data_IF_862363663650
#
_entry.id   IF_862363663650
#
_cell.length_a   1.000
_cell.length_b   1.000
_cell.length_c   1.000
_cell.angle_alpha   90.00
_cell.angle_beta   90.00
_cell.angle_gamma   90.00
#
_symmetry.space_group_name_H-M   'P 1'
#
loop_
_entity.id
_entity.type
_entity.pdbx_description
1 polymer ?
#
# COMPACT_ATOMS: atom_id res chain seq x y z
N UNK A 1 -27.95 -56.23 63.00
CA UNK A 1 -28.11 -55.82 64.85
C UNK A 1 -26.31 -55.32 65.23
N UNK A 2 -25.77 -54.13 64.38
CA UNK A 2 -25.34 -53.34 65.15
C UNK A 2 -24.78 -51.91 63.97
N UNK A 3 -25.81 -50.50 64.84
CA UNK A 3 -25.55 -49.68 63.92
C UNK A 3 -24.65 -48.40 64.58
N UNK A 4 -23.94 -48.08 64.76
CA UNK A 4 -23.45 -46.58 64.66
C UNK A 4 -23.26 -45.69 63.25
N UNK A 5 -23.79 -44.87 62.90
CA UNK A 5 -23.77 -43.55 62.98
C UNK A 5 -22.48 -42.47 63.08
N UNK A 6 -22.40 -41.83 61.84
CA UNK A 6 -23.17 -40.44 61.42
C UNK A 6 -21.97 -39.33 61.51
N UNK A 7 -21.97 -38.19 60.76
CA UNK A 7 -21.27 -36.83 61.18
C UNK A 7 -20.06 -37.00 60.50
N UNK A 8 -19.91 -35.40 59.65
CA UNK A 8 -20.62 -34.22 58.91
C UNK A 8 -19.86 -34.02 57.83
N UNK A 9 -20.33 -33.19 57.07
CA UNK A 9 -20.40 -31.47 56.65
C UNK A 9 -18.92 -31.43 55.62
N UNK A 10 -18.78 -31.11 54.59
CA UNK A 10 -18.71 -29.77 53.82
C UNK A 10 -19.23 -29.03 52.58
N UNK A 11 -19.77 -28.13 52.58
CA UNK A 11 -20.24 -27.42 51.81
C UNK A 11 -18.64 -26.47 51.02
N UNK A 12 -19.37 -26.68 49.44
CA UNK A 12 -18.66 -25.77 48.63
C UNK A 12 -19.25 -26.10 47.40
N UNK A 13 -19.68 -25.69 46.68
CA UNK A 13 -19.67 -23.89 46.24
C UNK A 13 -18.94 -23.81 45.17
N UNK A 14 -20.42 -23.74 44.66
CA UNK A 14 -19.74 -23.17 42.48
C UNK A 14 -18.95 -23.26 41.93
N UNK A 15 -19.16 -23.29 40.77
CA UNK A 15 -18.50 -23.16 39.26
C UNK A 15 -19.17 -23.48 38.21
N UNK A 16 -20.12 -22.55 37.43
CA UNK A 16 -20.85 -22.78 35.87
C UNK A 16 -19.53 -22.73 35.53
N UNK A 17 -19.83 -23.78 34.43
CA UNK A 17 -18.29 -23.17 33.40
C UNK A 17 -18.75 -22.13 32.85
N UNK A 18 -17.46 -21.52 32.98
CA UNK A 18 -17.45 -20.51 32.15
C UNK A 18 -16.97 -20.55 30.59
N UNK A 19 -17.12 -21.05 29.58
CA UNK A 19 -16.42 -21.23 28.05
C UNK A 19 -16.20 -20.12 27.77
N UNK A 20 -14.94 -19.19 28.22
CA UNK A 20 -14.40 -18.40 27.87
C UNK A 20 -13.85 -18.47 26.31
N UNK A 21 -14.53 -17.78 25.25
CA UNK A 21 -14.09 -17.35 24.10
C UNK A 21 -12.99 -16.71 24.42
N UNK A 22 -11.38 -17.52 23.73
CA UNK A 22 -10.14 -16.34 23.94
C UNK A 22 -10.46 -15.85 22.55
N UNK A 23 -11.37 -15.29 22.90
CA UNK A 23 -10.81 -13.83 21.50
C UNK A 23 -9.79 -13.37 21.70
N UNK A 24 -8.58 -13.99 20.79
CA UNK A 24 -7.22 -13.69 21.07
C UNK A 24 -7.59 -11.86 20.87
N UNK A 25 -7.11 -10.70 21.64
CA UNK A 25 -7.75 -9.66 21.44
C UNK A 25 -6.33 -9.36 20.56
N UNK A 26 -6.73 -8.64 19.12
CA UNK A 26 -6.03 -8.77 18.27
C UNK A 26 -4.88 -7.57 18.88
N UNK A 27 -3.75 -7.73 19.13
CA UNK A 27 -2.49 -7.03 18.85
C UNK A 27 -2.41 -6.07 17.62
N UNK A 28 -2.53 -5.08 17.50
CA UNK A 28 -1.91 -4.54 16.47
C UNK A 28 -0.83 -4.03 16.77
N UNK A 29 0.42 -4.18 15.97
CA UNK A 29 1.99 -4.05 16.32
C UNK A 29 2.42 -2.70 15.06
N UNK A 30 3.26 -2.11 15.71
CA UNK A 30 4.02 -1.14 15.12
C UNK A 30 5.28 -1.60 13.89
N UNK A 31 5.44 -0.99 12.96
CA UNK A 31 6.42 -1.47 12.09
C UNK A 31 7.84 -2.65 12.66
N UNK A 32 8.13 -1.66 14.10
CA UNK A 32 9.52 -2.29 14.56
C UNK A 32 9.23 -3.58 15.24
N UNK A 33 8.08 -4.26 15.05
CA UNK A 33 7.76 -5.71 14.95
C UNK A 33 7.51 -6.59 13.83
N UNK A 34 7.91 -6.28 12.74
CA UNK A 34 8.48 -7.00 11.39
C UNK A 34 9.90 -7.05 11.73
N UNK A 35 10.60 -8.20 11.93
CA UNK A 35 11.74 -8.98 11.63
C UNK A 35 12.71 -7.93 9.90
N UNK A 36 13.25 -7.58 10.21
CA UNK A 36 14.04 -7.41 8.77
C UNK A 36 15.02 -8.61 7.86
N UNK A 37 14.31 -8.15 6.68
CA UNK A 37 14.64 -9.19 5.75
C UNK A 37 15.36 -8.20 5.23
N UNK A 38 16.25 -9.07 3.88
CA UNK A 38 16.88 -8.53 2.96
C UNK A 38 16.41 -8.49 1.55
N UNK A 39 15.73 -6.73 1.10
CA UNK A 39 15.00 -6.31 0.04
C UNK A 39 14.84 -7.08 -0.98
N UNK A 40 16.06 -7.72 -1.37
CA UNK A 40 15.96 -8.28 -2.87
C UNK A 40 15.32 -9.78 -2.74
N UNK A 41 14.79 -10.38 -1.22
CA UNK A 41 14.14 -11.56 -1.03
C UNK A 41 12.52 -11.30 -1.12
N UNK A 42 12.08 -9.95 -1.39
CA UNK A 42 10.35 -9.89 -1.66
C UNK A 42 10.14 -10.20 -3.04
N UNK A 43 10.75 -9.92 -4.06
CA UNK A 43 10.39 -10.97 -5.80
C UNK A 43 10.62 -12.12 -5.44
N UNK A 44 11.65 -12.78 -4.88
CA UNK A 44 11.35 -14.33 -5.07
C UNK A 44 10.39 -14.68 -3.74
N UNK A 45 9.59 -13.97 -2.73
CA UNK A 45 8.93 -14.34 -1.87
C UNK A 45 7.48 -14.32 -3.10
N UNK A 46 7.21 -13.06 -3.80
CA UNK A 46 5.99 -12.62 -4.74
C UNK A 46 6.02 -13.70 -5.87
N UNK A 47 7.20 -14.37 -5.80
CA UNK A 47 6.70 -15.56 -7.16
C UNK A 47 6.82 -16.54 -6.25
N UNK A 48 7.19 -17.06 -5.52
CA UNK A 48 6.34 -18.11 -4.40
C UNK A 48 5.39 -18.44 -4.00
N UNK A 49 4.57 -17.85 -4.07
CA UNK A 49 2.73 -18.18 -4.31
C UNK A 49 2.34 -18.77 -5.09
N UNK A 50 3.24 -19.38 -6.36
CA UNK A 50 2.53 -20.13 -7.71
C UNK A 50 3.37 -21.59 -7.05
N UNK A 51 4.28 -22.03 -6.46
CA UNK A 51 4.60 -22.85 -5.88
C UNK A 51 4.52 -23.81 -4.37
N UNK A 52 3.10 -23.15 -3.64
CA UNK A 52 2.46 -23.33 -2.54
C UNK A 52 2.97 -22.54 -1.49
N UNK A 53 3.49 -20.98 -1.47
CA UNK A 53 3.43 -20.16 -0.49
C UNK A 53 5.03 -19.97 0.76
N UNK A 54 5.34 -21.30 1.33
CA UNK A 54 5.76 -20.99 2.07
C UNK A 54 7.05 -20.61 1.74
N UNK A 55 8.01 -19.66 1.80
CA UNK A 55 9.14 -18.87 1.33
C UNK A 55 10.21 -18.51 2.78
N UNK A 56 11.37 -19.20 2.42
CA UNK A 56 12.27 -18.81 4.02
C UNK A 56 13.43 -17.40 3.55
N UNK A 57 12.66 -16.76 4.17
CA UNK A 57 13.53 -15.84 3.83
C UNK A 57 14.95 -15.07 5.07
N UNK A 58 14.89 -16.59 5.61
CA UNK A 58 16.25 -16.01 6.59
C UNK A 58 17.40 -16.68 5.54
N UNK A 59 17.08 -18.00 4.89
CA UNK A 59 17.93 -18.68 3.65
C UNK A 59 18.43 -17.56 2.80
N UNK A 60 16.99 -17.24 2.30
CA UNK A 60 17.22 -16.12 1.32
C UNK A 60 18.18 -14.71 1.49
N UNK A 61 17.78 -14.30 2.35
CA UNK A 61 18.94 -13.07 2.86
C UNK A 61 20.22 -13.99 3.20
N UNK A 62 20.45 -14.80 4.04
CA UNK A 62 21.99 -15.47 4.00
C UNK A 62 22.65 -15.88 2.32
N UNK A 63 21.86 -16.11 1.84
CA UNK A 63 22.73 -16.43 0.31
C UNK A 63 23.04 -14.67 -0.21
N UNK A 64 22.44 -14.15 0.42
CA UNK A 64 22.64 -12.44 -0.38
C UNK A 64 23.53 -11.47 0.39
N UNK A 65 23.96 -12.14 1.62
CA UNK A 65 24.75 -11.90 2.80
C UNK A 65 25.86 -10.29 2.27
N UNK A 66 26.51 -10.81 0.64
CA UNK A 66 27.90 -10.06 0.54
C UNK A 66 26.92 -8.88 -0.42
N UNK A 67 25.71 -9.04 -0.68
CA UNK A 67 24.93 -7.45 -1.32
C UNK A 67 24.48 -6.50 0.39
N UNK A 68 25.06 -5.73 0.12
CA UNK A 68 25.48 -4.07 1.38
C UNK A 68 23.64 -3.61 1.24
N UNK A 69 23.25 -4.03 2.62
CA UNK A 69 21.52 -3.03 2.97
C UNK A 69 21.73 -1.46 3.43
N UNK A 70 21.27 -0.88 2.66
CA UNK A 70 21.54 0.47 3.28
C UNK A 70 20.05 0.75 3.64
N UNK A 71 19.80 1.57 5.12
CA UNK A 71 18.67 2.22 5.88
C UNK A 71 18.35 3.35 4.96
N UNK A 72 17.42 3.41 4.52
CA UNK A 72 16.41 4.68 3.75
C UNK A 72 15.50 5.75 5.13
N UNK A 73 15.21 6.72 4.68
CA UNK A 73 14.06 6.92 6.04
C UNK A 73 13.27 6.34 6.19
N UNK A 74 12.55 5.65 7.20
CA UNK A 74 11.34 4.46 7.36
C UNK A 74 11.81 3.02 6.32
N UNK A 75 12.54 2.58 5.92
CA UNK A 75 13.00 1.43 5.21
C UNK A 75 14.40 0.89 4.60
N UNK A 76 14.54 -0.05 3.94
CA UNK A 76 15.95 -0.43 3.55
C UNK A 76 15.48 -0.60 2.23
N UNK A 77 17.25 -0.49 1.91
CA UNK A 77 17.49 -0.32 0.29
C UNK A 77 18.58 -1.55 -0.03
N UNK A 78 18.56 -2.08 -1.14
CA UNK A 78 19.26 -2.70 -1.66
C UNK A 78 19.27 -3.05 -3.03
N UNK A 79 20.56 -2.93 -3.96
CA UNK A 79 20.76 -2.87 -5.35
C UNK A 79 21.03 -3.92 -5.87
N UNK A 80 20.65 -4.37 -7.01
CA UNK A 80 20.62 -6.01 -7.33
C UNK A 80 22.06 -5.23 -8.10
N UNK A 81 23.30 -6.70 -8.13
CA UNK A 81 24.31 -6.53 -8.60
C UNK A 81 24.21 -6.68 -10.35
N UNK A 82 24.83 -6.04 -10.94
CA UNK A 82 25.13 -6.05 -12.00
C UNK A 82 25.31 -7.24 -13.39
N UNK A 83 24.31 -7.66 -14.16
CA UNK A 83 24.83 -8.50 -15.06
C UNK A 83 25.99 -9.14 -15.66
N UNK A 84 26.40 -9.93 -16.04
CA UNK A 84 27.89 -9.97 -16.74
C UNK A 84 28.23 -9.32 -17.72
N UNK A 85 27.42 -8.14 -18.51
CA UNK A 85 27.62 -7.51 -18.95
C UNK A 85 28.03 -6.05 -18.46
N UNK A 86 27.85 -6.18 -17.42
CA UNK A 86 27.48 -5.00 -16.41
C UNK A 86 26.91 -3.99 -15.88
N UNK A 87 25.47 -4.33 -16.66
CA UNK A 87 24.43 -3.24 -17.14
C UNK A 87 23.52 -3.35 -15.58
N UNK A 88 23.13 -2.28 -14.96
CA UNK A 88 22.18 -2.19 -14.37
C UNK A 88 21.09 -3.24 -13.74
N UNK A 89 20.67 -3.84 -13.22
CA UNK A 89 19.98 -4.58 -12.95
C UNK A 89 18.50 -3.97 -12.12
N UNK A 90 18.22 -3.03 -11.12
CA UNK A 90 17.85 -2.14 -10.78
C UNK A 90 18.37 -2.32 -9.36
N UNK A 91 17.11 -1.93 -8.23
CA UNK A 91 17.14 -2.79 -7.02
C UNK A 91 15.69 -2.54 -6.34
N UNK A 92 15.71 -3.17 -4.97
CA UNK A 92 14.81 -2.76 -4.52
C UNK A 92 14.42 -1.90 -2.77
N UNK A 93 13.32 -1.53 -2.83
CA UNK A 93 13.25 -0.72 -1.14
C UNK A 93 11.85 -1.44 -0.73
N UNK A 94 11.94 -1.42 0.51
CA UNK A 94 10.58 -1.55 1.46
C UNK A 94 10.59 -1.03 2.87
N UNK A 95 9.18 -0.68 3.00
CA UNK A 95 9.41 -0.53 4.42
C UNK A 95 8.25 -1.37 5.14
N UNK A 96 8.39 -1.27 6.83
CA UNK A 96 7.60 -2.33 7.13
C UNK A 96 6.32 -1.45 7.56
N UNK A 97 5.30 -2.07 7.49
CA UNK A 97 4.14 -1.05 7.57
C UNK A 97 3.12 -1.11 8.81
N UNK A 98 3.36 -2.66 9.02
CA UNK A 98 2.50 -2.72 10.57
C UNK A 98 2.18 -4.35 10.40
N UNK A 99 1.40 -4.94 11.59
CA UNK A 99 0.89 -6.10 11.79
C UNK A 99 -0.23 -5.98 12.25
N UNK A 100 -0.96 -7.08 11.17
CA UNK A 100 -2.27 -7.82 11.62
C UNK A 100 -2.13 -8.97 12.12
N UNK A 101 -3.28 -8.32 13.66
CA UNK A 101 -3.51 -9.96 13.90
C UNK A 101 -2.65 -11.13 14.56
N UNK A 102 -1.37 -10.52 14.67
CA UNK A 102 -0.36 -11.05 14.90
C UNK A 102 0.94 -11.99 14.02
N UNK A 103 -0.37 -12.32 12.64
CA UNK A 103 -0.17 -13.55 11.91
C UNK A 103 0.49 -12.73 10.33
N UNK A 104 0.05 -11.69 10.52
CA UNK A 104 0.09 -10.76 8.79
C UNK A 104 0.78 -9.51 8.98
N UNK A 105 2.21 -9.75 8.11
CA UNK A 105 2.76 -8.46 8.33
C UNK A 105 2.48 -7.51 7.12
N UNK A 106 2.22 -6.25 7.01
CA UNK A 106 2.56 -5.39 5.83
C UNK A 106 3.73 -4.58 5.31
N UNK A 107 4.25 -4.88 3.99
CA UNK A 107 5.22 -4.23 3.56
C UNK A 107 5.04 -3.15 2.54
N UNK A 108 5.38 -2.04 2.55
CA UNK A 108 5.31 -1.30 1.14
C UNK A 108 6.69 -1.74 0.95
N UNK A 109 6.54 -1.94 -0.66
CA UNK A 109 7.64 -2.31 -1.21
C UNK A 109 8.05 -1.27 -2.82
N UNK A 110 8.95 -1.01 -3.08
CA UNK A 110 9.10 -0.65 -4.54
C UNK A 110 10.13 -1.31 -5.19
N UNK A 111 10.32 -2.06 -6.18
CA UNK A 111 10.47 -2.76 -6.92
C UNK A 111 11.14 -1.77 -8.12
N UNK A 112 12.47 -2.29 -8.65
CA UNK A 112 12.86 -1.89 -10.11
C UNK A 112 14.23 -2.93 -10.66
N UNK A 113 13.17 -3.74 -12.11
CA UNK A 113 14.01 -4.45 -12.26
C UNK A 113 14.91 -4.37 -13.91
N UNK A 114 15.81 -3.96 -13.98
CA UNK A 114 16.60 -3.68 -15.30
C UNK A 114 15.88 -2.57 -15.63
N UNK A 115 15.57 -2.76 -16.92
CA UNK A 115 14.44 -1.53 -17.70
C UNK A 115 12.98 -1.49 -17.40
N UNK A 116 12.38 -2.39 -16.46
CA UNK A 116 11.16 -2.66 -16.62
C UNK A 116 11.29 -1.41 -15.58
N UNK A 117 9.82 -0.94 -15.41
CA UNK A 117 9.24 0.54 -14.53
C UNK A 117 9.62 0.44 -13.11
N UNK A 118 9.60 1.23 -12.14
CA UNK A 118 9.70 1.07 -10.53
C UNK A 118 7.96 0.48 -10.57
N UNK A 119 7.78 -0.79 -9.66
CA UNK A 119 6.28 -0.97 -9.33
C UNK A 119 6.58 -0.38 -7.69
N UNK A 120 5.30 -0.59 -6.87
CA UNK A 120 5.41 0.12 -6.08
C UNK A 120 3.97 -0.21 -5.04
N UNK A 121 3.72 -1.22 -4.63
CA UNK A 121 2.90 -2.01 -3.46
C UNK A 121 2.99 -2.74 -1.75
N UNK A 122 1.90 -2.89 -1.67
CA UNK A 122 1.61 -3.21 -0.27
C UNK A 122 1.66 -4.45 -0.51
N UNK A 123 2.55 -5.16 -0.19
CA UNK A 123 3.14 -6.62 0.63
C UNK A 123 1.81 -7.02 1.32
N UNK A 124 0.88 -8.20 1.34
CA UNK A 124 0.79 -8.64 2.43
C UNK A 124 0.80 -9.91 2.48
N UNK A 125 1.75 -9.98 3.91
CA UNK A 125 2.53 -11.77 4.02
C UNK A 125 2.02 -12.04 5.36
N UNK A 126 1.69 -13.18 4.91
CA UNK A 126 1.60 -14.72 5.94
C UNK A 126 2.81 -14.73 7.01
N UNK A 127 2.69 -15.08 8.09
CA UNK A 127 4.10 -15.77 8.96
C UNK A 127 3.16 -17.15 9.08
N UNK A 128 4.56 -17.76 8.77
CA UNK A 128 4.13 -19.22 8.91
C UNK A 128 5.59 -19.99 9.83
N UNK A 129 5.08 -19.39 11.10
CA UNK A 129 6.27 -19.99 12.53
C UNK A 129 6.33 -21.22 12.56
N UNK A 130 5.35 -22.45 12.40
CA UNK A 130 5.49 -23.61 12.57
C UNK A 130 6.85 -24.50 11.72
N UNK A 131 7.09 -23.96 10.73
CA UNK A 131 8.04 -24.25 10.14
C UNK A 131 10.03 -23.53 10.27
N UNK A 132 9.44 -22.02 10.45
CA UNK A 132 10.78 -21.43 10.98
C UNK A 132 10.14 -19.61 11.26
N UNK A 133 10.88 -19.11 12.32
CA UNK A 133 10.68 -17.94 12.67
C UNK A 133 10.37 -17.00 11.28
N UNK A 134 11.52 -17.25 10.19
CA UNK A 134 11.74 -16.35 9.14
C UNK A 134 10.78 -16.81 8.02
N UNK A 135 9.91 -17.74 8.23
CA UNK A 135 9.17 -18.85 7.01
C UNK A 135 7.95 -17.35 7.04
N UNK A 136 7.76 -16.70 5.59
CA UNK A 136 6.76 -16.21 5.31
C UNK A 136 5.74 -16.69 3.88
N UNK A 137 4.86 -16.55 3.67
CA UNK A 137 4.52 -16.63 2.43
C UNK A 137 3.36 -15.25 2.20
N UNK A 138 3.48 -14.95 0.74
CA UNK A 138 3.44 -14.07 0.13
C UNK A 138 1.46 -14.49 -0.33
N UNK A 139 0.62 -13.50 0.49
CA UNK A 139 -0.77 -13.63 0.43
C UNK A 139 -1.39 -13.14 -1.12
N UNK A 140 -1.08 -12.04 -0.84
CA UNK A 140 -1.57 -10.90 -2.01
C UNK A 140 -0.93 -9.09 -2.21
N UNK A 141 -1.27 -8.57 -2.65
CA UNK A 141 -0.51 -6.97 -2.64
C UNK A 141 -1.97 -6.02 -2.56
N UNK A 142 -1.75 -4.80 -1.79
CA UNK A 142 -2.49 -3.96 -2.24
C UNK A 142 -1.79 -3.00 -2.83
N UNK A 143 -2.62 -3.26 -4.31
CA UNK A 143 -1.58 -2.44 -5.61
C UNK A 143 -2.44 -1.09 -6.14
N UNK A 144 -1.53 0.27 -6.04
CA UNK A 144 -1.80 1.38 -6.09
C UNK A 144 -1.74 1.28 -7.82
N UNK A 145 -2.14 1.70 -8.78
CA UNK A 145 -1.86 1.52 -10.67
C UNK A 145 -0.87 2.85 -11.15
N UNK A 146 -0.36 3.23 -9.70
CA UNK A 146 0.50 4.36 -10.98
C UNK A 146 2.17 3.86 -10.91
N UNK A 147 2.65 4.54 -11.81
CA UNK A 147 4.25 4.99 -11.69
C UNK A 147 4.56 6.29 -11.43
N UNK A 148 5.60 6.81 -10.11
CA UNK A 148 5.64 7.45 -9.82
C UNK A 148 5.18 9.00 -9.71
N UNK A 149 4.91 9.76 -10.24
CA UNK A 149 3.72 11.13 -9.94
C UNK A 149 2.11 10.44 -10.55
N UNK A 150 1.93 9.32 -11.14
CA UNK A 150 1.09 8.68 -11.57
C UNK A 150 0.01 7.99 -10.81
N UNK A 151 -0.17 8.40 -9.44
CA UNK A 151 -0.70 7.30 -8.47
C UNK A 151 0.19 6.20 -8.07
N UNK A 152 1.68 6.71 -7.66
CA UNK A 152 2.67 5.74 -7.52
C UNK A 152 2.47 6.02 -5.59
N UNK A 153 2.45 4.93 -4.82
CA UNK A 153 2.86 5.11 -3.72
C UNK A 153 3.75 5.48 -2.80
N UNK A 154 3.73 6.45 -2.06
CA UNK A 154 4.85 7.34 -1.87
C UNK A 154 5.14 6.77 -0.38
N UNK A 155 4.07 6.85 0.79
CA UNK A 155 3.87 5.78 1.86
C UNK A 155 3.20 5.29 2.41
N UNK A 156 2.68 4.26 3.67
CA UNK A 156 2.04 3.64 3.43
C UNK A 156 2.36 3.31 5.11
N UNK A 157 0.82 3.63 6.17
CA UNK A 157 0.36 3.28 7.66
C UNK A 157 -0.16 3.04 8.15
N UNK A 158 0.14 2.16 8.94
CA UNK A 158 -1.20 1.08 9.71
C UNK A 158 -1.59 2.03 10.89
N UNK A 159 -3.08 2.96 10.88
CA UNK A 159 -3.39 3.45 11.86
C UNK A 159 -3.94 2.74 12.96
N UNK A 160 -5.00 1.62 12.77
CA UNK A 160 -5.48 0.74 13.76
C UNK A 160 -5.45 -0.59 13.03
N UNK A 161 -5.73 -1.69 13.50
CA UNK A 161 -5.76 -2.50 13.28
C UNK A 161 -6.73 -3.18 11.77
N UNK A 162 -7.37 -2.41 11.61
CA UNK A 162 -8.20 -2.94 10.01
C UNK A 162 -7.88 -1.54 9.41
N UNK A 163 -7.58 -0.18 9.77
CA UNK A 163 -7.04 0.91 9.28
C UNK A 163 -5.54 1.39 8.16
N UNK A 164 -5.67 1.14 6.99
CA UNK A 164 -4.86 1.55 6.32
C UNK A 164 -4.65 2.90 5.42
N UNK A 165 -4.00 3.59 6.05
CA UNK A 165 -3.70 4.72 5.06
C UNK A 165 -2.71 4.83 4.35
N UNK A 166 -2.89 5.05 2.79
CA UNK A 166 -2.14 5.07 1.61
C UNK A 166 -1.59 6.51 0.94
N UNK A 167 -0.50 6.83 1.00
CA UNK A 167 -0.21 8.44 0.53
C UNK A 167 0.29 7.93 -1.23
N UNK A 168 -0.74 8.42 -1.68
CA UNK A 168 -0.03 7.92 -3.42
C UNK A 168 0.68 9.54 -4.17
N UNK A 169 1.41 9.63 -4.83
CA UNK A 169 1.76 10.49 -5.79
C UNK A 169 1.37 10.94 -6.68
N UNK A 170 0.65 11.91 -6.87
CA UNK A 170 -0.65 12.30 -7.94
C UNK A 170 0.27 13.72 -9.13
N UNK A 171 -0.42 13.75 -10.36
CA UNK A 171 -0.46 14.51 -11.84
C UNK A 171 -1.73 14.86 -12.05
N UNK A 172 -2.09 16.09 -11.93
CA UNK A 172 -3.32 16.27 -12.70
C UNK A 172 -4.00 15.45 -13.12
N UNK A 173 -3.91 14.49 -13.85
CA UNK A 173 -4.80 13.71 -14.40
C UNK A 173 -5.02 12.37 -13.46
N UNK A 174 -4.15 11.85 -12.68
CA UNK A 174 -4.39 11.05 -11.95
C UNK A 174 -5.27 11.34 -10.58
N UNK A 175 -5.52 12.76 -10.13
CA UNK A 175 -5.91 13.55 -9.47
C UNK A 175 -7.46 13.53 -9.58
N UNK A 176 -7.61 13.95 -11.24
CA UNK A 176 -8.91 14.39 -11.83
C UNK A 176 -9.16 12.69 -11.51
N UNK A 177 -8.91 11.68 -12.15
CA UNK A 177 -9.51 10.22 -11.97
C UNK A 177 -10.10 9.60 -11.08
N UNK A 178 -9.49 10.36 -9.47
CA UNK A 178 -9.76 9.84 -8.12
C UNK A 178 -11.34 11.04 -8.11
N UNK A 179 -11.91 11.62 -8.51
CA UNK A 179 -12.67 12.80 -8.74
C UNK A 179 -14.10 11.53 -9.24
N UNK A 180 -14.32 11.02 -9.81
CA UNK A 180 -15.20 10.27 -10.93
C UNK A 180 -15.66 10.87 -11.99
N UNK A 181 -15.19 11.84 -12.43
CA UNK A 181 -15.87 11.71 -14.08
C UNK A 181 -14.76 11.26 -14.77
N UNK A 182 -15.44 10.48 -15.48
CA UNK A 182 -14.92 10.29 -16.87
C UNK A 182 -15.23 10.90 -17.69
N UNK A 183 -14.40 12.37 -18.00
CA UNK A 183 -15.39 13.25 -19.34
C UNK A 183 -14.38 13.38 -20.29
N UNK A 184 -13.20 13.18 -20.10
CA UNK A 184 -12.12 12.94 -20.98
C UNK A 184 -12.56 11.45 -21.52
N UNK A 185 -13.66 10.34 -21.67
CA UNK A 185 -13.60 9.23 -22.30
C UNK A 185 -13.62 9.53 -23.90
N UNK A 186 -12.61 9.06 -24.16
CA UNK A 186 -12.89 8.64 -25.83
C UNK A 186 -13.31 6.97 -25.79
N UNK A 187 -14.34 6.96 -26.15
CA UNK A 187 -15.78 5.63 -26.63
C UNK A 187 -14.62 4.40 -26.56
N UNK A 188 -14.43 3.61 -25.47
CA UNK A 188 -14.49 2.57 -26.10
C UNK A 188 -15.23 1.68 -25.21
N UNK A 189 -16.06 0.70 -26.13
CA UNK A 189 -17.77 0.25 -25.96
C UNK A 189 -17.41 -1.06 -24.46
N UNK A 190 -18.71 -1.49 -24.22
CA UNK A 190 -18.68 -1.84 -23.26
C UNK A 190 -19.16 -3.66 -23.36
N UNK A 191 -17.87 -4.36 -22.72
CA UNK A 191 -19.07 -5.85 -22.57
C UNK A 191 -18.12 -6.24 -21.26
N UNK A 192 -18.75 -6.71 -19.81
CA UNK A 192 -18.75 -7.95 -18.78
C UNK A 192 -17.89 -7.11 -17.66
N UNK A 193 -18.88 -7.54 -16.75
CA UNK A 193 -18.70 -7.17 -15.08
C UNK A 193 -17.12 -7.67 -14.56
N UNK A 194 -16.18 -6.85 -14.32
CA UNK A 194 -16.01 -6.58 -12.93
C UNK A 194 -15.52 -5.23 -13.09
N UNK A 195 -15.93 -4.71 -12.31
CA UNK A 195 -15.60 -3.50 -11.84
C UNK A 195 -14.70 -3.04 -10.44
N UNK A 196 -13.60 -3.21 -11.02
CA UNK A 196 -12.88 -2.77 -9.56
C UNK A 196 -11.34 -3.13 -10.52
N UNK A 197 -9.93 -2.02 -10.39
CA UNK A 197 -9.01 -2.29 -11.35
C UNK A 197 -9.36 -2.33 -12.67
N UNK A 198 -8.71 -1.63 -13.71
CA UNK A 198 -7.53 -1.72 -13.96
C UNK A 198 -6.91 -1.03 -15.43
N UNK A 199 -5.83 -0.40 -15.67
CA UNK A 199 -4.93 -0.52 -17.06
C UNK A 199 -5.81 0.12 -18.35
N UNK A 200 -5.68 1.09 -18.92
CA UNK A 200 -5.77 1.52 -20.05
C UNK A 200 -4.29 1.31 -20.88
N UNK A 201 -4.08 0.65 -22.11
CA UNK A 201 -2.80 -0.05 -22.41
C UNK A 201 -1.50 1.27 -22.73
N UNK A 202 -0.33 0.88 -22.66
CA UNK A 202 1.06 1.49 -22.99
C UNK A 202 0.55 1.84 -24.30
N UNK A 203 0.55 3.34 -24.34
CA UNK A 203 0.14 4.03 -25.69
C UNK A 203 -0.95 4.93 -25.51
N UNK A 204 -2.28 4.58 -24.58
CA UNK A 204 -3.26 5.14 -24.31
C UNK A 204 -3.19 5.88 -22.94
N UNK A 205 -2.27 5.31 -22.05
CA UNK A 205 -1.73 6.01 -20.96
C UNK A 205 -1.21 7.57 -20.96
N UNK A 206 -1.26 8.72 -20.79
CA UNK A 206 -1.32 9.99 -20.72
C UNK A 206 0.48 10.49 -20.26
N UNK A 207 1.30 9.20 -21.20
CA UNK A 207 2.92 9.40 -20.76
C UNK A 207 3.36 11.02 -21.40
N UNK A 208 3.18 12.27 -20.89
CA UNK A 208 3.33 13.41 -20.81
C UNK A 208 4.16 13.30 -19.71
N UNK A 209 4.95 13.98 -19.02
CA UNK A 209 5.73 14.17 -17.86
C UNK A 209 5.31 14.98 -17.13
N UNK A 210 3.81 14.96 -16.53
CA UNK A 210 3.45 15.75 -15.34
C UNK A 210 4.38 15.75 -14.66
N UNK A 211 4.59 16.66 -14.16
CA UNK A 211 5.61 16.59 -12.90
C UNK A 211 4.18 16.35 -11.34
N UNK A 212 5.13 15.68 -10.41
CA UNK A 212 4.24 15.20 -9.26
C UNK A 212 3.54 16.89 -8.82
N UNK A 213 2.61 16.97 -9.03
CA UNK A 213 1.59 18.14 -7.93
C UNK A 213 1.34 17.95 -6.83
N UNK A 214 1.43 16.71 -6.33
CA UNK A 214 1.17 16.59 -4.91
C UNK A 214 0.85 14.79 -4.33
N UNK A 215 0.43 14.86 -3.48
CA UNK A 215 -0.17 14.10 -2.78
C UNK A 215 -1.63 13.79 -2.52
N UNK A 216 -2.03 12.14 -2.70
CA UNK A 216 -3.63 11.88 -2.07
C UNK A 216 -3.25 11.25 -1.31
N UNK A 217 -3.92 11.34 -0.32
CA UNK A 217 -4.39 9.93 1.32
C UNK A 217 -5.33 9.52 1.13
N UNK A 218 -5.28 7.83 0.71
CA UNK A 218 -6.47 7.32 1.07
C UNK A 218 -6.35 6.33 1.74
N UNK A 219 -7.36 5.88 2.05
CA UNK A 219 -7.90 5.19 3.81
C UNK A 219 -8.71 3.99 2.87
N UNK A 220 -7.96 2.72 3.48
CA UNK A 220 -8.33 1.55 3.44
C UNK A 220 -8.61 0.75 4.93
N UNK A 221 -10.16 0.05 4.78
CA UNK A 221 -10.30 -0.84 5.70
C UNK A 221 -10.73 -2.17 5.59
N UNK A 222 -9.48 -2.97 6.04
CA UNK A 222 -9.17 -3.89 5.96
C UNK A 222 -9.78 -5.77 6.30
N UNK A 223 -11.20 -4.72 6.70
CA UNK A 223 -11.87 -6.12 7.20
C UNK A 223 -13.28 -5.84 6.46
N UNK A 224 -13.69 -4.79 6.17
CA UNK A 224 -15.03 -4.65 5.11
C UNK A 224 -14.24 -4.29 3.64
N UNK A 225 -13.64 -3.92 3.05
CA UNK A 225 -12.94 -3.72 1.92
C UNK A 225 -13.57 -2.03 1.59
N UNK A 226 -13.89 -1.59 3.00
CA UNK A 226 -14.21 0.14 2.25
C UNK A 226 -13.30 0.75 2.23
N UNK A 227 -13.22 1.61 1.28
CA UNK A 227 -11.99 2.49 0.82
C UNK A 227 -12.55 3.75 0.79
N UNK A 228 -11.26 5.25 0.36
CA UNK A 228 -12.09 6.85 0.33
C UNK A 228 -11.04 7.50 0.45
N UNK A 229 -11.32 8.63 0.02
CA UNK A 229 -10.12 9.85 0.41
C UNK A 229 -10.34 10.13 1.73
N UNK A 230 -9.28 10.50 1.89
CA UNK A 230 -9.05 11.08 3.33
C UNK A 230 -8.72 12.47 3.50
N UNK A 231 -7.32 13.10 2.29
CA UNK A 231 -6.54 14.07 1.92
C UNK A 231 -5.98 14.17 0.59
N UNK A 232 -6.33 15.59 0.09
CA UNK A 232 -4.82 15.66 -1.16
C UNK A 232 -4.12 17.06 -0.61
N UNK A 233 -3.32 16.44 -0.81
CA UNK A 233 -2.11 17.69 -0.57
C UNK A 233 -1.21 18.31 -1.81
N UNK A 234 -1.54 19.84 -2.13
CA UNK A 234 -0.87 19.95 -3.54
C UNK A 234 0.78 20.62 -3.05
N UNK A 235 1.64 20.20 -3.62
CA UNK A 235 2.73 20.90 -3.30
C UNK A 235 3.04 22.05 -4.78
N UNK A 236 3.93 22.77 -3.96
CA UNK A 236 4.41 24.09 -4.17
C UNK A 236 5.46 24.16 -5.83
N UNK A 237 5.40 22.72 -6.34
CA UNK A 237 6.10 22.38 -7.90
C UNK A 237 5.24 22.90 -8.68
N UNK A 238 4.63 24.24 -8.82
CA UNK A 238 4.77 24.46 -10.31
C UNK A 238 5.63 24.35 -11.03
N UNK A 239 5.37 23.32 -12.17
CA UNK A 239 6.48 23.43 -13.58
C UNK A 239 6.53 24.90 -14.47
N UNK A 240 7.34 25.49 -13.64
CA UNK A 240 7.19 26.75 -14.57
C UNK A 240 7.55 26.59 -16.19
N UNK A 241 6.53 26.22 -16.86
CA UNK A 241 6.62 26.05 -18.03
C UNK A 241 6.57 24.76 -18.40
N UNK A 242 5.35 24.20 -18.13
CA UNK A 242 4.50 22.94 -18.84
C UNK A 242 4.15 23.05 -20.07
N UNK A 243 4.94 22.34 -20.92
CA UNK A 243 4.60 23.10 -22.45
C UNK A 243 2.90 22.30 -22.67
N UNK A 244 2.39 21.70 -21.66
CA UNK A 244 0.97 20.86 -21.65
C UNK A 244 0.12 22.62 -21.16
N UNK A 245 -0.91 22.50 -22.13
CA UNK A 245 -1.90 23.05 -21.45
C UNK A 245 -2.72 22.98 -20.90
N UNK A 246 -2.98 21.26 -20.60
CA UNK A 246 -4.06 21.40 -19.43
C UNK A 246 -3.23 21.14 -17.66
N UNK A 247 -2.19 20.68 -17.71
CA UNK A 247 -1.67 21.28 -16.24
C UNK A 247 -0.94 23.14 -16.20
N UNK A 248 -0.60 23.60 -17.39
CA UNK A 248 -0.89 25.13 -17.42
C UNK A 248 -1.72 25.69 -16.54
N UNK A 249 -3.60 24.85 -17.09
CA UNK A 249 -4.77 25.55 -16.41
C UNK A 249 -4.80 25.14 -15.04
N UNK A 250 -4.59 23.79 -15.12
CA UNK A 250 -4.41 23.20 -13.84
C UNK A 250 -3.78 24.24 -12.50
N UNK A 251 -2.26 24.34 -12.55
CA UNK A 251 -1.45 25.62 -11.78
C UNK A 251 -2.29 26.56 -11.65
N UNK A 252 -2.83 27.53 -12.80
CA UNK A 252 -3.37 28.26 -12.46
C UNK A 252 -4.68 28.39 -12.15
N UNK A 253 -5.60 27.27 -11.61
CA UNK A 253 -6.54 27.05 -10.79
C UNK A 253 -6.33 26.89 -9.58
N UNK A 254 -5.35 26.60 -8.81
CA UNK A 254 -4.67 25.86 -8.11
C UNK A 254 -4.63 27.22 -7.24
N UNK A 255 -3.41 27.77 -8.09
CA UNK A 255 -2.98 29.47 -7.95
C UNK A 255 -4.41 30.09 -7.12
N UNK A 256 -5.18 30.47 -7.88
CA UNK A 256 -6.47 30.99 -7.77
C UNK A 256 -7.23 30.83 -6.56
N UNK A 257 -7.07 29.41 -6.39
CA UNK A 257 -8.37 29.75 -5.38
C UNK A 257 -7.70 29.08 -3.99
N UNK A 258 -6.41 28.46 -3.75
CA UNK A 258 -5.96 28.04 -2.47
C UNK A 258 -4.06 28.26 -2.60
N UNK A 259 -3.78 29.73 -3.41
CA UNK A 259 -2.73 29.81 -3.68
C UNK A 259 -1.56 29.18 -3.34
N UNK A 260 -0.53 28.98 -2.71
CA UNK A 260 0.80 28.47 -3.14
C UNK A 260 1.12 26.62 -2.91
N UNK A 261 0.06 26.36 -1.77
CA UNK A 261 0.09 25.20 -0.78
C UNK A 261 -1.46 24.80 -0.40
N UNK A 262 -2.03 23.54 -0.58
CA UNK A 262 -3.12 23.27 -0.50
C UNK A 262 -2.72 22.03 0.24
N UNK A 263 -3.57 22.03 1.23
CA UNK A 263 -4.27 20.60 2.08
C UNK A 263 -5.64 21.00 1.40
N UNK A 264 -6.47 19.84 1.11
CA UNK A 264 -8.03 19.55 0.76
C UNK A 264 -8.64 18.16 1.36
N UNK A 265 -9.46 19.04 1.68
CA UNK A 265 -10.40 17.63 2.50
C UNK A 265 -11.23 17.48 1.46
N UNK A 266 -12.18 16.29 1.43
CA UNK A 266 -12.55 15.65 0.31
C UNK A 266 -13.50 16.17 -0.13
N UNK A 267 -14.53 17.14 0.22
CA UNK A 267 -15.44 18.05 -0.27
C UNK A 267 -14.94 19.38 -0.90
N UNK A 268 -13.54 20.37 -0.35
CA UNK A 268 -13.07 20.79 -0.96
C UNK A 268 -12.39 20.43 -2.12
N UNK A 269 -11.62 19.29 -2.28
CA UNK A 269 -11.43 18.90 -3.65
C UNK A 269 -12.50 18.14 -4.50
N UNK A 270 -13.44 17.69 -4.44
CA UNK A 270 -14.87 17.62 -4.89
C UNK A 270 -15.09 18.99 -5.76
N UNK A 271 -15.18 19.70 -4.88
CA UNK A 271 -15.60 21.41 -5.36
C UNK A 271 -14.38 21.67 -6.42
N UNK A 272 -13.34 21.46 -5.90
CA UNK A 272 -12.25 21.78 -6.75
C UNK A 272 -12.62 20.93 -8.27
N UNK A 273 -12.96 19.96 -8.26
CA UNK A 273 -12.29 19.61 -9.29
C UNK A 273 -13.55 19.20 -10.48
N UNK A 274 -14.53 19.69 -10.35
CA UNK A 274 -16.06 20.36 -11.19
C UNK A 274 -15.61 21.65 -11.24
N UNK A 275 -14.95 22.51 -10.80
CA UNK A 275 -14.07 23.89 -11.40
C UNK A 275 -13.41 23.46 -12.43
N UNK A 276 -12.37 22.49 -11.95
CA UNK A 276 -11.12 22.40 -12.91
C UNK A 276 -11.85 21.24 -14.31
N UNK A 277 -12.98 20.46 -14.34
CA UNK A 277 -13.45 20.42 -15.48
C UNK A 277 -14.10 21.48 -16.37
N UNK A 278 -15.20 22.59 -15.48
CA UNK A 278 -15.36 23.46 -16.38
C UNK A 278 -14.75 24.71 -17.19
N UNK A 279 -13.43 25.13 -16.25
CA UNK A 279 -12.31 25.76 -16.32
C UNK A 279 -11.12 25.27 -17.52
N UNK A 280 -11.13 23.89 -17.44
CA UNK A 280 -9.90 23.45 -17.99
C UNK A 280 -10.49 22.36 -19.19
N UNK A 281 -11.48 21.71 -19.33
CA UNK A 281 -12.13 20.15 -20.44
C UNK A 281 -12.32 20.97 -21.57
N UNK A 282 -12.46 22.29 -21.37
CA UNK A 282 -13.57 22.98 -22.26
C UNK A 282 -12.34 23.25 -24.04
N UNK A 283 -11.36 22.48 -23.88
CA UNK A 283 -10.20 23.26 -24.97
C UNK A 283 -10.15 21.91 -25.80
#
# INVERSE_FOLDING_TARGET
MQIRSLVLASLCGISLGFSSSVVAERSFAGPDDIPVFHPLCLQPLKQHEADGGAFDMDACSAALEDIPVKLTPGGYYAKRPANTAGEPQGFAVYQPVGVLDDAMELLLVHDKQGSEPLVSEIFVVGRISDISPGTRDYLTSIEEAGQRCNGGIKSAKLISEKELLVELNVNPDALMRLAGDASYSQEISDDSETAALSLIPPGKLDDRPTTCIGTVVKYYNLLDDQEGLSAVHLNRVMAGGADDPYQACFDKLVEKRFGKQAELTPEAFEAFSREFLLECSAG
#
